data_IF_320533022707
#
_entry.id   IF_320533022707
#
_cell.length_a   1.000
_cell.length_b   1.000
_cell.length_c   1.000
_cell.angle_alpha   90.00
_cell.angle_beta   90.00
_cell.angle_gamma   90.00
#
_symmetry.space_group_name_H-M   'P 1'
#
loop_
_entity.id
_entity.type
_entity.pdbx_description
1 polymer ?
#
# COMPACT_ATOMS: atom_id res chain seq x y z
N UNK A 1 -14.03 0.57 16.41
CA UNK A 1 -12.71 0.26 15.60
C UNK A 1 -11.76 0.80 15.16
N UNK A 2 -11.05 2.05 16.34
CA UNK A 2 -10.14 2.86 15.82
C UNK A 2 -9.02 2.67 16.41
N UNK A 3 -7.95 1.96 15.49
CA UNK A 3 -6.67 1.74 15.77
C UNK A 3 -6.03 3.22 16.19
N UNK A 4 -5.75 2.91 17.46
CA UNK A 4 -4.64 4.07 17.84
C UNK A 4 -3.28 4.12 17.25
N UNK A 5 -2.43 5.74 17.02
CA UNK A 5 -1.39 5.40 16.37
C UNK A 5 -0.49 5.41 17.22
N UNK A 6 -0.50 5.07 18.33
CA UNK A 6 0.67 4.56 19.21
C UNK A 6 0.54 3.21 19.38
N UNK A 7 0.66 2.31 18.12
CA UNK A 7 1.38 1.14 18.27
C UNK A 7 0.47 -0.27 18.33
N UNK A 8 -0.81 -0.52 18.27
CA UNK A 8 -1.37 -1.88 19.07
C UNK A 8 -1.08 -3.25 19.03
N UNK A 9 -1.32 -4.06 19.04
CA UNK A 9 -0.92 -5.22 19.36
C UNK A 9 -0.29 -5.55 18.36
N UNK A 10 -0.08 -5.22 17.48
CA UNK A 10 0.70 -5.65 15.78
C UNK A 10 2.44 -4.85 16.10
N UNK A 11 2.52 -4.16 17.00
CA UNK A 11 3.58 -2.94 16.99
C UNK A 11 4.95 -3.82 16.75
N UNK A 12 5.22 -5.42 16.75
CA UNK A 12 6.13 -6.33 16.87
C UNK A 12 5.67 -7.37 16.14
N UNK A 13 4.59 -7.60 15.46
CA UNK A 13 4.48 -8.57 14.40
C UNK A 13 5.24 -9.45 13.24
N UNK A 14 5.54 -8.35 13.06
CA UNK A 14 7.10 -9.02 12.00
C UNK A 14 8.07 -9.61 12.32
N UNK A 15 8.60 -9.06 13.84
CA UNK A 15 9.37 -9.90 14.83
C UNK A 15 9.00 -11.23 15.19
N UNK A 16 7.85 -11.32 15.24
CA UNK A 16 7.75 -12.14 16.16
C UNK A 16 7.40 -13.34 15.33
N UNK A 17 7.17 -12.84 13.70
CA UNK A 17 7.07 -13.78 12.74
C UNK A 17 7.88 -14.56 12.02
N UNK A 18 8.98 -13.17 11.97
CA UNK A 18 10.90 -13.65 11.92
C UNK A 18 10.76 -15.07 13.22
N UNK A 19 10.98 -14.85 14.22
CA UNK A 19 11.17 -15.30 15.24
C UNK A 19 10.84 -17.01 15.12
N UNK A 20 9.14 -16.74 14.69
CA UNK A 20 8.36 -18.05 14.58
C UNK A 20 8.68 -18.80 13.28
N UNK A 21 9.70 -18.38 12.17
CA UNK A 21 10.34 -18.76 11.00
C UNK A 21 11.32 -19.61 11.20
N UNK A 22 12.28 -18.78 12.48
CA UNK A 22 13.70 -19.59 12.44
C UNK A 22 13.56 -20.86 13.51
N UNK A 23 12.25 -20.46 14.22
CA UNK A 23 12.05 -21.87 15.35
C UNK A 23 11.53 -22.91 14.73
N UNK A 24 10.88 -22.96 13.30
CA UNK A 24 10.55 -23.67 12.21
C UNK A 24 11.38 -24.18 11.63
N UNK A 25 12.84 -23.65 11.99
CA UNK A 25 13.78 -24.54 10.92
C UNK A 25 14.44 -23.83 9.84
N UNK A 26 13.62 -22.65 9.37
CA UNK A 26 14.09 -21.62 8.25
C UNK A 26 15.40 -20.97 8.77
N UNK A 27 16.23 -21.04 7.63
CA UNK A 27 17.85 -20.18 7.77
C UNK A 27 16.99 -18.67 7.09
N UNK A 28 17.18 -17.49 8.01
CA UNK A 28 16.86 -16.14 7.34
C UNK A 28 17.88 -15.24 7.25
N UNK A 29 18.62 -14.22 6.36
CA UNK A 29 19.48 -13.30 6.10
C UNK A 29 18.19 -11.72 5.97
N UNK A 30 18.82 -10.91 6.74
CA UNK A 30 17.80 -9.68 7.02
C UNK A 30 18.69 -8.76 6.56
N UNK A 31 17.69 -8.08 5.19
CA UNK A 31 18.61 -7.24 4.16
C UNK A 31 17.91 -6.03 4.95
N UNK A 32 17.16 -5.68 6.17
CA UNK A 32 16.94 -4.50 6.70
C UNK A 32 17.06 -4.69 7.56
N UNK A 33 17.96 -3.13 8.00
CA UNK A 33 18.74 -3.01 9.07
C UNK A 33 17.78 -2.50 10.27
N UNK A 34 17.92 -3.24 11.60
CA UNK A 34 17.20 -3.10 12.79
C UNK A 34 16.58 -1.59 13.32
N UNK A 35 17.36 -0.40 12.76
CA UNK A 35 16.92 0.73 12.63
C UNK A 35 15.85 1.13 12.82
N UNK A 36 15.32 0.61 11.35
CA UNK A 36 13.92 1.11 11.22
C UNK A 36 12.86 0.39 12.23
N UNK A 37 12.84 -0.52 13.14
CA UNK A 37 11.92 -0.78 14.00
C UNK A 37 11.87 -0.67 15.44
N UNK A 38 12.96 0.41 16.06
CA UNK A 38 12.47 1.20 16.90
C UNK A 38 12.33 2.54 17.22
N UNK A 39 11.39 3.51 17.53
CA UNK A 39 10.61 5.01 17.77
C UNK A 39 9.46 4.72 16.83
N UNK A 40 8.16 4.26 16.73
CA UNK A 40 6.79 5.15 17.16
C UNK A 40 6.98 6.00 18.36
N UNK A 41 7.71 6.55 18.82
CA UNK A 41 7.79 7.44 19.93
C UNK A 41 8.79 8.21 20.03
N UNK A 42 8.37 9.93 19.80
CA UNK A 42 9.03 10.78 20.48
C UNK A 42 10.20 11.02 19.25
N UNK A 43 10.09 11.41 18.40
CA UNK A 43 10.93 12.39 17.98
C UNK A 43 10.44 13.17 16.88
N UNK A 44 10.74 14.65 17.17
CA UNK A 44 9.47 15.96 16.09
C UNK A 44 9.95 16.17 14.91
N UNK A 45 10.89 15.42 14.28
CA UNK A 45 10.92 15.56 12.56
C UNK A 45 10.97 13.93 12.33
N UNK A 46 10.62 13.21 12.62
CA UNK A 46 10.51 11.44 12.06
C UNK A 46 9.46 11.65 11.19
N UNK A 47 8.95 11.45 10.26
CA UNK A 47 7.77 11.16 9.52
C UNK A 47 7.30 9.65 10.27
N UNK A 48 6.29 9.46 10.88
CA UNK A 48 5.74 8.26 11.58
C UNK A 48 4.77 7.51 9.92
N UNK A 49 5.36 6.93 9.75
CA UNK A 49 4.94 5.49 8.79
C UNK A 49 4.41 4.76 9.75
N UNK A 50 3.11 4.47 9.27
CA UNK A 50 2.14 4.03 9.53
C UNK A 50 2.50 2.31 9.42
N UNK A 51 3.45 1.90 8.46
CA UNK A 51 3.69 0.63 7.89
C UNK A 51 5.19 0.55 8.35
N UNK A 52 5.51 -0.90 9.39
CA UNK A 52 6.74 -1.73 9.12
C UNK A 52 6.81 -2.70 7.98
N UNK A 53 7.87 -2.32 7.30
CA UNK A 53 8.57 -3.35 6.31
C UNK A 53 9.34 -4.31 6.96
N UNK A 54 9.90 -5.43 6.09
CA UNK A 54 10.69 -6.35 6.40
C UNK A 54 11.10 -6.68 4.93
N UNK A 55 12.50 -6.41 4.74
CA UNK A 55 12.85 -7.45 3.74
C UNK A 55 14.28 -8.41 3.58
N UNK A 56 14.03 -9.80 3.42
CA UNK A 56 15.26 -10.57 3.75
C UNK A 56 15.12 -11.91 2.79
N UNK A 57 16.23 -12.51 2.99
CA UNK A 57 16.00 -14.19 2.21
C UNK A 57 15.80 -15.05 3.13
N UNK A 58 14.96 -16.05 2.67
CA UNK A 58 14.60 -17.08 3.51
C UNK A 58 14.98 -18.25 2.57
N UNK A 59 15.25 -19.43 3.67
CA UNK A 59 15.25 -20.91 3.28
C UNK A 59 14.92 -21.48 3.69
N UNK A 60 13.86 -22.60 3.23
CA UNK A 60 12.91 -23.47 3.98
C UNK A 60 13.58 -24.50 4.41
N UNK A 61 13.52 -25.53 5.29
CA UNK A 61 13.90 -26.63 5.69
C UNK A 61 13.75 -27.52 4.18
N UNK A 62 14.58 -28.63 4.23
CA UNK A 62 14.15 -29.48 2.71
C UNK A 62 14.49 -28.96 1.70
N UNK A 63 14.96 -27.25 1.20
CA UNK A 63 14.49 -26.74 0.47
C UNK A 63 16.20 -26.33 0.01
N UNK A 64 16.70 -26.20 -1.17
CA UNK A 64 18.02 -26.01 -1.48
C UNK A 64 18.26 -24.58 -1.82
N UNK A 65 17.23 -23.67 -2.33
CA UNK A 65 17.36 -22.64 -2.91
C UNK A 65 16.78 -21.71 -1.88
N UNK A 66 17.67 -20.31 -1.77
CA UNK A 66 17.20 -19.42 -1.18
C UNK A 66 16.19 -18.69 -2.07
N UNK A 67 15.52 -17.79 -1.22
CA UNK A 67 14.26 -17.01 -2.15
C UNK A 67 14.17 -15.12 -1.13
N UNK A 68 14.19 -14.51 -2.01
CA UNK A 68 13.20 -12.78 -1.32
C UNK A 68 12.40 -13.22 -0.42
N UNK A 69 12.18 -12.37 0.97
CA UNK A 69 11.04 -12.66 1.62
C UNK A 69 10.93 -11.01 1.39
N UNK A 70 9.76 -10.41 1.50
CA UNK A 70 9.28 -9.01 1.63
C UNK A 70 7.71 -9.01 2.72
N UNK A 71 8.06 -8.57 4.25
CA UNK A 71 7.14 -8.20 4.86
C UNK A 71 6.39 -6.98 4.58
N UNK A 72 5.21 -6.71 4.96
CA UNK A 72 4.94 -5.19 5.53
C UNK A 72 3.30 -5.95 6.32
N UNK A 73 3.49 -4.97 7.38
CA UNK A 73 2.60 -4.70 8.17
C UNK A 73 1.89 -3.51 8.11
N UNK A 74 0.93 -3.22 7.89
CA UNK A 74 -0.23 -1.77 7.76
C UNK A 74 -1.19 -2.05 9.03
N UNK A 75 -1.91 -0.92 9.16
CA UNK A 75 -3.18 -0.67 10.04
C UNK A 75 -4.47 -1.38 9.37
N UNK A 76 -5.26 -1.63 10.18
CA UNK A 76 -6.65 -2.43 8.71
C UNK A 76 -7.06 -1.31 8.36
N UNK A 77 -7.32 -0.15 8.54
CA UNK A 77 -7.88 0.74 7.65
C UNK A 77 -7.41 1.25 6.35
N UNK A 78 -6.06 0.88 6.36
CA UNK A 78 -5.01 0.88 5.00
C UNK A 78 -5.05 -0.67 3.81
N UNK A 79 -5.59 -1.66 4.64
CA UNK A 79 -5.37 -2.93 4.15
C UNK A 79 -5.61 -3.00 2.40
N UNK A 80 -6.88 -2.23 1.87
CA UNK A 80 -7.81 -2.47 0.96
C UNK A 80 -6.40 -1.60 -0.03
N UNK A 81 -5.67 -0.43 0.42
CA UNK A 81 -4.70 0.41 -0.50
C UNK A 81 -3.56 -0.42 -0.57
N UNK A 82 -2.98 -1.18 0.62
CA UNK A 82 -1.84 -1.94 0.72
C UNK A 82 -1.62 -3.41 -0.20
N UNK A 83 -3.01 -3.62 -0.33
CA UNK A 83 -3.53 -4.85 -1.07
C UNK A 83 -3.10 -4.34 -2.79
N UNK A 84 -3.86 -3.18 -2.87
CA UNK A 84 -3.32 -2.82 -4.57
C UNK A 84 -2.16 -2.84 -4.54
N UNK A 85 -1.20 -2.15 -3.49
CA UNK A 85 0.04 -1.94 -4.09
C UNK A 85 0.60 -2.78 -4.55
N UNK A 86 0.69 -4.30 -2.82
CA UNK A 86 1.51 -5.34 -3.09
C UNK A 86 1.08 -6.25 -4.40
N UNK A 87 -0.11 -6.09 -4.71
CA UNK A 87 -0.74 -6.97 -5.61
C UNK A 87 0.37 -6.85 -7.22
N UNK A 88 -0.19 -5.72 -7.06
CA UNK A 88 0.71 -4.56 -8.80
C UNK A 88 -0.20 -5.08 -9.83
N UNK A 89 0.54 -4.75 -10.89
CA UNK A 89 1.85 -4.86 -11.30
C UNK A 89 2.65 -3.81 -11.12
N UNK A 90 3.79 -3.43 -11.15
CA UNK A 90 4.34 -1.84 -10.96
C UNK A 90 3.70 -0.74 -11.70
N UNK A 91 3.69 -1.70 -13.09
CA UNK A 91 3.12 -1.05 -14.53
C UNK A 91 2.02 -0.23 -13.60
N UNK A 92 1.08 -1.02 -13.35
CA UNK A 92 -0.25 -0.89 -13.09
C UNK A 92 -0.69 0.43 -11.96
N UNK A 93 0.37 0.16 -10.70
CA UNK A 93 0.43 0.91 -9.76
C UNK A 93 0.85 2.22 -10.53
N UNK A 94 2.05 2.31 -10.94
CA UNK A 94 2.51 4.06 -12.23
C UNK A 94 0.96 4.08 -12.46
N UNK A 95 0.48 3.82 -13.05
CA UNK A 95 -1.00 4.11 -13.94
C UNK A 95 -2.04 4.78 -13.57
N UNK A 96 -1.99 3.99 -12.48
CA UNK A 96 -3.23 4.18 -10.97
C UNK A 96 -2.76 5.48 -9.99
N UNK A 97 -1.69 5.81 -10.25
CA UNK A 97 -1.37 7.31 -9.55
C UNK A 97 -0.92 8.39 -10.49
N UNK A 98 -1.08 7.52 -11.83
CA UNK A 98 -0.94 8.83 -12.88
C UNK A 98 -2.46 9.43 -12.74
N UNK A 99 -3.07 8.71 -12.97
CA UNK A 99 -4.87 9.05 -12.69
C UNK A 99 -5.06 9.31 -11.97
N UNK A 100 -4.93 9.09 -10.92
CA UNK A 100 -5.03 9.92 -9.72
C UNK A 100 -4.85 10.82 -9.28
N UNK A 101 -3.24 11.41 -10.02
CA UNK A 101 -2.83 12.58 -10.11
C UNK A 101 -3.10 13.51 -11.29
N UNK A 102 -3.95 13.49 -12.39
CA UNK A 102 -4.59 13.87 -13.23
C UNK A 102 -6.11 14.49 -12.56
N UNK A 103 -6.58 13.75 -11.71
CA UNK A 103 -7.76 13.71 -10.61
C UNK A 103 -7.42 15.29 -9.96
N UNK A 104 -6.19 15.03 -9.23
CA UNK A 104 -5.91 16.01 -8.23
C UNK A 104 -5.82 15.09 -6.97
N UNK A 105 -5.31 14.06 -7.00
CA UNK A 105 -5.38 13.54 -5.79
C UNK A 105 -3.63 12.79 -6.01
N UNK A 106 -3.37 12.01 -4.59
CA UNK A 106 -1.75 11.16 -4.66
C UNK A 106 -2.42 9.77 -4.31
N UNK A 107 -2.62 9.13 -4.95
CA UNK A 107 -2.39 7.54 -4.29
C UNK A 107 -1.25 6.80 -3.70
N UNK A 108 -1.62 6.20 -2.71
CA UNK A 108 -0.52 5.90 -2.13
C UNK A 108 -0.67 4.35 -1.56
N UNK A 109 0.28 3.34 -0.96
CA UNK A 109 -0.22 1.92 -0.34
C UNK A 109 -0.97 2.36 1.19
N UNK A 110 -0.64 3.27 1.62
CA UNK A 110 -1.64 4.00 2.77
C UNK A 110 -3.47 4.96 2.62
N UNK A 111 -2.97 4.98 1.43
CA UNK A 111 -4.56 5.98 0.85
C UNK A 111 -4.45 6.81 -0.49
N UNK A 112 -5.75 7.18 -0.19
CA UNK A 112 -5.91 8.31 -1.54
C UNK A 112 -5.35 9.72 -0.73
N UNK A 113 -4.95 10.74 -0.89
CA UNK A 113 -5.01 12.15 -0.32
C UNK A 113 -5.04 13.46 -1.45
N UNK A 114 -5.45 14.04 -0.87
CA UNK A 114 -5.78 15.41 -1.83
C UNK A 114 -4.16 16.23 -2.65
N UNK A 115 -3.67 16.45 -3.77
CA UNK A 115 -2.75 16.73 -4.42
C UNK A 115 -2.98 17.86 -5.09
N UNK A 116 -2.74 19.26 -4.77
CA UNK A 116 -2.59 20.18 -5.06
C UNK A 116 -1.34 20.87 -5.24
N UNK A 117 -1.19 21.76 -6.42
CA UNK A 117 0.03 22.36 -7.11
C UNK A 117 -0.48 23.58 -6.90
N UNK A 118 0.90 24.10 -5.82
CA UNK A 118 1.20 25.37 -5.26
C UNK A 118 1.19 26.35 -6.59
N UNK A 119 0.81 27.18 -7.05
CA UNK A 119 0.98 27.97 -7.99
C UNK A 119 2.06 28.67 -8.22
N UNK A 120 3.16 28.37 -9.52
CA UNK A 120 4.16 28.65 -9.38
C UNK A 120 5.46 27.81 -8.93
N UNK A 121 4.86 26.64 -8.43
CA UNK A 121 5.90 25.87 -7.89
C UNK A 121 5.77 24.27 -8.48
N UNK A 122 6.68 24.05 -8.68
CA UNK A 122 7.19 22.56 -9.06
C UNK A 122 6.53 21.27 -7.91
N UNK A 123 6.16 21.93 -6.54
CA UNK A 123 5.59 21.24 -5.39
C UNK A 123 4.73 21.33 -5.48
N UNK A 124 4.42 19.92 -5.40
CA UNK A 124 2.55 19.41 -4.71
C UNK A 124 2.33 19.31 -3.32
N UNK A 125 1.59 20.02 -2.94
CA UNK A 125 1.13 19.49 -1.58
C UNK A 125 0.43 18.79 -1.27
N UNK A 126 0.55 17.76 -0.44
CA UNK A 126 -0.16 16.61 -0.18
C UNK A 126 -1.09 16.93 1.21
N UNK A 127 -2.14 16.40 0.75
CA UNK A 127 -3.05 16.29 2.21
C UNK A 127 -2.78 15.24 3.26
N UNK A 128 -2.68 15.57 4.76
CA UNK A 128 -2.52 14.44 5.98
C UNK A 128 -3.78 13.58 6.02
N UNK A 129 -4.94 14.14 5.27
CA UNK A 129 -6.08 12.97 5.46
C UNK A 129 -6.17 12.09 4.09
N UNK A 130 -6.36 11.00 4.33
CA UNK A 130 -7.20 10.06 3.65
C UNK A 130 -8.61 10.62 3.51
N UNK A 131 -9.17 10.36 1.68
CA UNK A 131 -10.23 11.76 1.73
C UNK A 131 -11.20 10.24 1.39
N UNK A 132 -10.57 9.01 1.28
CA UNK A 132 -11.87 7.67 1.06
C UNK A 132 -11.14 7.13 1.86
N UNK A 133 -12.14 6.06 2.31
CA UNK A 133 -12.45 5.01 3.36
C UNK A 133 -12.49 3.71 2.46
N UNK A 134 -11.52 2.88 2.31
CA UNK A 134 -12.09 1.72 1.45
C UNK A 134 -11.58 0.63 2.40
N UNK A 135 -12.65 -0.84 2.08
CA UNK A 135 -12.49 -1.75 2.94
C UNK A 135 -12.30 -2.95 1.42
N UNK A 136 -12.48 -2.39 0.64
CA UNK A 136 -12.20 -3.52 -0.46
C UNK A 136 -11.26 -2.67 -1.61
N UNK A 137 -10.44 -3.45 -2.95
CA UNK A 137 -10.07 -2.85 -3.74
C UNK A 137 -11.42 -1.90 -5.07
N UNK A 138 -12.47 -2.68 -4.69
CA UNK A 138 -13.14 -2.14 -5.68
C UNK A 138 -13.36 -0.93 -5.27
N UNK A 139 -13.77 -0.17 -3.59
CA UNK A 139 -14.14 0.79 -3.19
C UNK A 139 -12.69 2.20 -3.99
N UNK A 140 -11.74 1.60 -4.23
CA UNK A 140 -10.66 2.49 -4.48
C UNK A 140 -10.88 2.60 -6.25
N UNK A 141 -11.32 1.59 -7.18
CA UNK A 141 -11.78 2.06 -8.49
C UNK A 141 -12.36 2.49 -8.25
N UNK A 142 -13.72 2.38 -7.53
CA UNK A 142 -14.94 2.94 -7.56
C UNK A 142 -14.92 4.57 -7.35
N UNK A 143 -14.11 5.01 -6.17
CA UNK A 143 -13.48 6.61 -5.37
C UNK A 143 -12.93 7.30 -6.80
N UNK A 144 -12.05 6.20 -7.45
CA UNK A 144 -11.46 6.89 -8.86
C UNK A 144 -12.37 6.92 -10.31
N UNK A 145 -13.67 6.34 -10.14
CA UNK A 145 -14.67 6.21 -11.22
C UNK A 145 -13.77 5.44 -12.37
N UNK A 146 -13.30 4.40 -11.64
CA UNK A 146 -13.03 3.16 -12.59
C UNK A 146 -13.46 1.88 -12.77
N UNK A 147 -13.55 0.86 -14.13
CA UNK A 147 -13.40 -0.22 -13.60
C UNK A 147 -12.94 -1.21 -12.92
N UNK A 148 -13.38 -2.31 -11.80
CA UNK A 148 -12.64 -2.91 -11.34
C UNK A 148 -11.77 -3.97 -12.10
N UNK A 149 -10.65 -4.03 -12.04
CA UNK A 149 -10.24 -4.91 -12.77
C UNK A 149 -9.05 -6.63 -11.99
N UNK A 150 -9.30 -7.24 -12.32
CA UNK A 150 -8.93 -8.53 -11.07
C UNK A 150 -7.25 -8.67 -11.23
N UNK A 151 -6.76 -9.04 -10.44
CA UNK A 151 -5.61 -9.63 -9.76
C UNK A 151 -4.72 -9.90 -11.08
N UNK A 152 -5.13 -11.05 -11.21
CA UNK A 152 -4.72 -11.21 -12.79
C UNK A 152 -5.05 -10.93 -14.53
N UNK A 153 -5.38 -9.82 -14.40
CA UNK A 153 -5.42 -8.85 -15.14
C UNK A 153 -4.70 -7.44 -15.46
N UNK A 154 -4.05 -7.54 -14.43
CA UNK A 154 -3.10 -6.61 -14.22
C UNK A 154 -1.71 -6.58 -14.26
N UNK A 155 -1.39 -7.83 -15.03
CA UNK A 155 -0.05 -7.83 -16.14
C UNK A 155 -0.18 -7.43 -17.43
N UNK A 156 -0.44 -6.52 -18.01
CA UNK A 156 -0.22 -6.10 -19.23
C UNK A 156 0.78 -5.58 -19.54
N UNK A 157 1.24 -5.30 -20.88
CA UNK A 157 2.06 -4.71 -21.53
C UNK A 157 0.78 -3.05 -22.07
N UNK A 158 0.94 -2.14 -21.09
CA UNK A 158 0.46 -1.43 -21.34
C UNK A 158 -1.11 -1.11 -22.16
N UNK A 159 -2.45 -2.02 -21.15
CA UNK A 159 -3.80 -1.35 -21.71
C UNK A 159 -4.40 -0.48 -20.99
N UNK A 160 -5.04 0.34 -21.79
CA UNK A 160 -5.62 1.84 -21.06
C UNK A 160 -6.26 1.36 -20.09
N UNK A 161 -6.08 2.39 -18.77
CA UNK A 161 -7.09 2.15 -17.80
C UNK A 161 -8.33 2.49 -17.97
N UNK A 162 -9.59 1.62 -17.81
CA UNK A 162 -11.04 1.84 -18.30
C UNK A 162 -11.69 2.59 -17.45
N UNK A 163 -12.45 3.67 -17.94
CA UNK A 163 -13.37 4.54 -17.18
C UNK A 163 -14.43 3.74 -16.75
N UNK A 164 -14.71 3.72 -15.69
CA UNK A 164 -16.64 3.08 -15.40
C UNK A 164 -17.42 3.41 -16.47
N UNK A 165 -18.40 2.63 -16.97
CA UNK A 165 -18.98 2.87 -17.86
C UNK A 165 -20.13 3.63 -16.79
N UNK A 166 -20.62 4.76 -17.34
CA UNK A 166 -21.75 5.48 -16.35
C UNK A 166 -22.64 4.94 -17.01
N UNK A 167 -24.26 4.68 -16.16
CA UNK A 167 -25.06 3.87 -16.80
C UNK A 167 -25.82 5.52 -17.44
N UNK A 168 -25.89 5.90 -19.08
CA UNK A 168 -26.61 6.77 -19.19
C UNK A 168 -28.00 6.89 -18.45
N UNK A 169 -28.29 8.05 -17.05
CA UNK A 169 -28.90 8.20 -17.02
C UNK A 169 -30.26 8.41 -18.61
N UNK A 170 -31.35 7.32 -18.73
CA UNK A 170 -32.10 8.08 -19.08
C UNK A 170 -33.27 8.78 -18.83
N UNK A 171 -32.62 9.99 -19.81
CA UNK A 171 -33.63 11.28 -19.33
C UNK A 171 -34.75 10.76 -19.44
N UNK A 172 -35.53 10.64 -18.43
CA UNK A 172 -37.23 10.83 -18.56
C UNK A 172 -37.06 11.70 -19.37
N UNK A 173 -38.29 11.21 -20.17
CA UNK A 173 -39.10 12.34 -21.03
C UNK A 173 -39.85 12.77 -20.42
#
# INVERSE_FOLDING_TARGET
>A
WRCRRDGGPDANLIGDVLKALEAAGCALDHLTHEQEHQYAGVQANVRVTSCTSYRGVIKLPGYDRFRRLDLKSYPPQEYAYALLYFTGSDHFNRSMRHFAKAKGYSLSDHGIVKATKVNGSKNVVRGTKNLFIAYSEQDIFAALGLTYVEPHMRNTDVQPIQLAQTPLLQKCQ
#
